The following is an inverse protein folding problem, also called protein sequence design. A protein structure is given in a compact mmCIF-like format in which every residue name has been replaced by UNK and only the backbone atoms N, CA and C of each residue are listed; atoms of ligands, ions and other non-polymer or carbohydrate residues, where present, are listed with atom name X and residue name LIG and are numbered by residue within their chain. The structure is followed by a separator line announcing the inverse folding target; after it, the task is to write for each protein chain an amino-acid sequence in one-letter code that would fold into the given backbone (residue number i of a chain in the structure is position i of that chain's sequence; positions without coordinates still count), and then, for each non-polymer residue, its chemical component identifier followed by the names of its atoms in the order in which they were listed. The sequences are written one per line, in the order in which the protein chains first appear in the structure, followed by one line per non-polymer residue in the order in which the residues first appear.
data_IF_217201658171
#
_entry.id   IF_217201658171
#
_cell.length_a   1.000
_cell.length_b   1.000
_cell.length_c   1.000
_cell.angle_alpha   90.00
_cell.angle_beta   90.00
_cell.angle_gamma   90.00
#
_symmetry.space_group_name_H-M   'P 1'
#
loop_
_entity.id
_entity.type
_entity.pdbx_description
1 polymer ?
#
# COMPACT_ATOMS: atom_id res chain seq x y z
N UNK A 1 0.07 12.86 1.45
CA UNK A 1 -0.19 11.69 1.71
C UNK A 1 -0.38 10.82 0.15
N UNK A 2 0.69 11.05 -0.78
CA UNK A 2 0.95 10.67 -1.97
C UNK A 2 1.75 9.97 -2.07
N UNK A 3 1.80 8.75 -3.55
CA UNK A 3 2.77 7.70 -3.67
C UNK A 3 4.02 8.74 -4.45
N UNK A 4 5.06 9.00 -4.07
CA UNK A 4 6.28 9.82 -5.06
C UNK A 4 7.66 8.78 -4.55
N UNK A 5 8.41 9.12 -5.09
CA UNK A 5 9.72 8.51 -4.85
C UNK A 5 10.50 8.97 -3.69
N UNK A 6 11.27 8.30 -3.15
CA UNK A 6 11.79 8.55 -1.83
C UNK A 6 12.86 9.63 -1.71
N UNK A 7 13.77 9.84 -3.25
CA UNK A 7 14.34 11.05 -3.45
C UNK A 7 13.42 12.31 -3.92
N UNK A 8 12.05 12.34 -3.75
CA UNK A 8 11.49 13.37 -4.46
C UNK A 8 10.15 13.80 -2.87
N UNK A 9 10.92 12.97 -2.13
CA UNK A 9 10.18 13.30 -0.33
C UNK A 9 11.42 13.68 0.53
N UNK A 10 12.13 13.17 -0.17
CA UNK A 10 13.48 13.99 0.75
C UNK A 10 13.77 15.35 0.01
N UNK A 11 13.77 15.81 -1.13
CA UNK A 11 13.47 16.76 -1.62
C UNK A 11 12.94 17.79 -0.85
N UNK A 12 11.25 17.10 -1.06
CA UNK A 12 10.67 18.13 -0.42
C UNK A 12 10.92 18.56 0.92
N UNK A 13 11.33 17.42 1.68
CA UNK A 13 10.94 17.87 3.07
C UNK A 13 12.36 18.71 3.37
N UNK A 14 13.48 18.77 2.78
CA UNK A 14 14.59 19.82 2.70
C UNK A 14 13.96 21.18 2.18
N UNK A 15 13.37 21.56 1.06
CA UNK A 15 12.58 22.58 0.55
C UNK A 15 11.66 23.00 1.83
N UNK A 16 10.75 22.39 2.06
CA UNK A 16 10.10 22.97 3.63
C UNK A 16 10.70 23.28 4.59
N UNK A 17 11.61 22.23 5.00
CA UNK A 17 12.53 22.87 6.15
C UNK A 17 13.31 24.30 6.03
N UNK A 18 13.97 24.44 4.79
CA UNK A 18 14.45 25.41 4.09
C UNK A 18 13.37 26.74 4.31
N UNK A 19 11.85 26.58 3.95
CA UNK A 19 10.87 27.36 4.41
C UNK A 19 10.53 28.00 5.51
N UNK A 20 11.44 27.04 6.36
CA UNK A 20 10.97 26.87 7.97
C UNK A 20 9.72 26.38 8.36
N UNK A 21 9.15 25.38 7.45
CA UNK A 21 8.05 24.47 7.86
C UNK A 21 8.63 23.67 9.12
N UNK A 22 8.32 22.96 10.23
CA UNK A 22 9.06 22.67 11.16
C UNK A 22 8.97 20.73 11.34
N UNK A 23 7.84 20.43 10.75
CA UNK A 23 7.57 18.70 10.60
C UNK A 23 7.16 18.56 8.95
N UNK A 24 7.77 17.39 8.06
CA UNK A 24 7.77 17.06 7.30
C UNK A 24 7.19 15.27 7.88
N UNK A 25 6.06 15.11 7.60
CA UNK A 25 5.58 13.62 7.61
C UNK A 25 5.45 12.92 6.27
N UNK A 26 6.01 12.16 5.88
CA UNK A 26 5.39 11.27 4.77
C UNK A 26 4.75 9.78 5.42
N UNK A 27 3.75 10.32 4.70
CA UNK A 27 2.11 8.98 5.07
C UNK A 27 1.60 8.60 3.75
N UNK A 28 2.44 7.93 3.19
CA UNK A 28 1.81 7.24 2.19
C UNK A 28 0.81 5.65 3.35
N UNK A 29 0.14 5.17 2.14
CA UNK A 29 -1.10 4.48 2.80
C UNK A 29 -1.46 3.37 1.70
N UNK A 30 -1.90 2.26 2.32
CA UNK A 30 -2.77 1.06 1.86
C UNK A 30 -4.45 1.10 2.17
N UNK A 31 -4.93 1.03 1.31
CA UNK A 31 -6.57 0.77 1.55
C UNK A 31 -6.97 2.04 0.54
N UNK A 32 -8.37 1.81 0.12
CA UNK A 32 -9.37 2.49 -0.99
C UNK A 32 -10.16 3.52 -0.66
N UNK A 33 -11.28 3.83 -0.95
CA UNK A 33 -12.75 4.69 -0.17
C UNK A 33 -13.08 4.07 1.24
N UNK A 34 -13.32 2.42 1.01
CA UNK A 34 -14.26 2.36 2.31
C UNK A 34 -12.82 2.50 3.07
N UNK A 35 -12.00 1.72 3.27
CA UNK A 35 -10.67 2.26 4.56
C UNK A 35 -10.72 3.55 4.83
N UNK A 36 -10.77 4.22 4.00
CA UNK A 36 -10.60 5.74 4.20
C UNK A 36 -11.73 6.60 5.09
N UNK A 37 -12.94 5.58 4.88
CA UNK A 37 -14.30 6.31 5.66
C UNK A 37 -14.29 5.59 6.82
N UNK A 38 -13.87 4.07 7.06
CA UNK A 38 -13.80 3.06 8.44
C UNK A 38 -12.73 3.78 9.00
N UNK A 39 -11.96 4.87 8.46
CA UNK A 39 -10.85 5.06 9.46
C UNK A 39 -10.04 3.94 9.70
N UNK A 40 -9.67 3.06 8.79
CA UNK A 40 -8.69 1.72 8.53
C UNK A 40 -7.74 1.41 7.72
N UNK A 41 -7.17 2.73 7.01
CA UNK A 41 -6.02 3.10 6.34
C UNK A 41 -4.76 2.40 6.88
N UNK A 42 -4.25 1.53 6.60
CA UNK A 42 -2.43 1.14 6.80
C UNK A 42 -1.57 2.19 6.63
N UNK A 43 -1.37 3.35 7.43
CA UNK A 43 -0.50 4.53 7.26
C UNK A 43 0.62 4.09 7.81
N UNK A 44 1.48 4.53 6.55
CA UNK A 44 2.91 4.08 6.84
C UNK A 44 3.82 5.72 6.97
N UNK A 45 4.31 5.87 8.24
CA UNK A 45 4.46 7.23 8.34
C UNK A 45 6.07 7.47 8.26
N UNK A 46 6.59 8.54 7.84
CA UNK A 46 7.81 8.43 8.19
C UNK A 46 8.71 10.09 8.38
N UNK A 47 9.20 10.15 8.85
CA UNK A 47 9.25 12.02 9.22
C UNK A 47 11.18 11.59 10.27
N UNK A 48 11.94 13.15 9.93
CA UNK A 48 13.23 13.12 10.79
C UNK A 48 13.17 12.91 12.34
N UNK A 49 11.91 13.43 12.68
CA UNK A 49 11.76 13.88 14.17
C UNK A 49 10.52 13.03 14.61
N UNK A 50 10.16 12.57 15.99
CA UNK A 50 9.47 12.63 16.11
C UNK A 50 7.64 12.56 15.99
N UNK A 51 6.68 12.60 14.77
CA UNK A 51 5.31 12.99 14.36
C UNK A 51 4.34 13.02 15.66
N UNK A 52 4.57 12.31 16.67
CA UNK A 52 3.52 11.71 17.73
C UNK A 52 2.52 12.95 18.34
N UNK A 53 3.86 13.83 18.73
CA UNK A 53 3.60 15.25 19.29
C UNK A 53 2.83 16.22 18.32
N UNK A 54 3.03 16.00 16.94
CA UNK A 54 2.47 17.14 16.06
C UNK A 54 0.40 17.26 16.06
N UNK A 55 0.64 18.14 14.98
CA UNK A 55 -1.13 18.43 15.27
C UNK A 55 -1.43 17.32 13.81
N UNK A 56 -0.49 16.79 12.82
CA UNK A 56 -0.84 16.05 12.05
C UNK A 56 -1.08 15.04 12.59
N UNK A 57 -0.57 14.34 13.89
CA UNK A 57 -0.84 12.83 14.05
C UNK A 57 -2.26 12.35 14.45
N UNK A 58 -3.22 13.26 15.28
CA UNK A 58 -4.54 12.96 15.34
C UNK A 58 -5.08 12.39 13.95
N UNK A 59 -4.87 13.35 13.05
CA UNK A 59 -5.48 13.29 11.69
C UNK A 59 -5.19 11.87 11.05
N UNK A 60 -4.00 11.61 11.32
CA UNK A 60 -3.12 10.40 10.38
C UNK A 60 -4.24 9.26 11.37
N UNK A 61 -4.05 9.62 12.62
CA UNK A 61 -4.63 8.07 13.45
C UNK A 61 -6.40 8.02 13.74
N UNK A 62 -6.85 9.26 12.77
CA UNK A 62 -8.49 8.98 12.30
C UNK A 62 -8.54 8.40 11.30
N UNK A 63 -7.81 8.36 10.17
CA UNK A 63 -7.50 7.71 8.47
C UNK A 63 -7.29 6.32 8.65
N UNK A 64 -6.60 6.09 9.99
CA UNK A 64 -5.62 4.84 10.44
C UNK A 64 -5.56 4.41 11.58
N UNK A 65 -6.05 3.89 11.80
CA UNK A 65 -6.16 3.67 13.84
C UNK A 65 -4.82 3.76 14.54
N UNK A 66 -3.36 2.84 13.32
CA UNK A 66 -2.14 2.31 13.87
C UNK A 66 -1.46 3.39 13.11
N UNK A 67 -1.17 4.50 12.54
CA UNK A 67 -0.11 4.65 11.48
C UNK A 67 1.05 4.40 12.00
N UNK A 68 2.20 3.19 11.04
CA UNK A 68 3.18 2.75 11.34
C UNK A 68 4.62 3.74 11.47
N UNK A 69 5.09 3.76 12.09
CA UNK A 69 6.57 4.51 12.09
C UNK A 69 7.78 3.74 11.40
N UNK A 70 8.04 4.26 9.98
CA UNK A 70 8.99 3.76 9.41
C UNK A 70 10.54 4.39 9.26
N UNK A 71 10.39 5.46 10.54
CA UNK A 71 12.11 5.88 10.39
C UNK A 71 11.52 7.53 9.59
N UNK A 72 13.05 7.52 8.80
CA UNK A 72 13.51 8.57 8.03
C UNK A 72 12.66 9.20 7.48
N UNK A 73 12.47 10.14 6.63
CA UNK A 73 11.91 10.74 5.73
C UNK A 73 12.38 9.67 4.29
N UNK A 74 12.35 9.68 3.50
CA UNK A 74 12.02 8.31 2.14
C UNK A 74 11.83 7.16 2.45
N UNK A 75 11.78 6.20 3.72
CA UNK A 75 11.28 5.22 4.50
C UNK A 75 10.10 4.75 3.97
N UNK A 76 8.85 5.07 3.86
CA UNK A 76 7.58 5.39 4.06
C UNK A 76 7.28 5.49 2.29
N UNK A 77 8.10 5.99 1.61
CA UNK A 77 7.75 6.20 0.36
C UNK A 77 8.56 5.03 -0.30
N UNK A 78 9.57 3.96 0.21
CA UNK A 78 10.52 2.87 -0.59
C UNK A 78 9.14 1.84 -0.11
N UNK A 79 9.24 1.65 1.28
CA UNK A 79 7.92 0.65 1.33
C UNK A 79 6.43 0.86 0.35
N UNK A 80 6.05 1.91 0.39
CA UNK A 80 5.11 1.98 -0.67
C UNK A 80 5.18 1.41 -2.08
N UNK A 81 6.16 1.79 -2.52
CA UNK A 81 6.47 1.55 -3.94
C UNK A 81 6.93 0.09 -3.86
N UNK A 82 7.29 -0.55 -3.13
CA UNK A 82 7.74 -1.90 -2.99
C UNK A 82 6.60 -2.62 -2.54
N UNK A 83 5.57 -1.86 -2.03
CA UNK A 83 4.03 -3.06 -2.18
C UNK A 83 3.14 -2.90 -3.47
N UNK A 84 3.25 -1.55 -3.80
CA UNK A 84 2.84 -1.68 -4.96
C UNK A 84 3.60 -2.52 -6.13
N UNK A 85 4.72 -2.35 -6.17
CA UNK A 85 5.64 -3.38 -6.77
C UNK A 85 4.91 -4.96 -6.37
N UNK A 86 5.08 -5.31 -5.87
CA UNK A 86 4.21 -6.76 -5.45
C UNK A 86 2.90 -6.71 -5.50
N UNK A 87 2.20 -6.04 -5.39
CA UNK A 87 0.42 -5.83 -6.04
C UNK A 87 0.47 -6.74 -7.20
N UNK A 88 1.60 -5.26 -8.36
CA UNK A 88 1.60 -5.49 -9.52
C UNK A 88 2.24 -7.49 -10.10
N UNK A 89 3.05 -7.32 -9.16
CA UNK A 89 3.70 -9.01 -9.53
C UNK A 89 2.75 -10.40 -9.59
N UNK A 90 2.40 -10.00 -8.12
CA UNK A 90 1.18 -10.87 -7.71
C UNK A 90 0.07 -10.92 -8.86
N UNK A 91 -0.71 -9.85 -9.09
CA UNK A 91 -1.75 -9.63 -9.72
C UNK A 91 -1.25 -10.38 -11.57
N UNK A 92 -0.09 -10.12 -12.08
CA UNK A 92 0.95 -10.39 -12.93
C UNK A 92 0.87 -11.86 -13.37
N UNK A 93 1.21 -13.07 -12.15
CA UNK A 93 1.60 -14.40 -12.00
C UNK A 93 -0.06 -15.16 -11.97
N UNK A 94 -0.87 -14.35 -11.06
CA UNK A 94 -2.23 -14.69 -10.90
C UNK A 94 -2.81 -14.86 -12.69
N UNK A 95 -2.52 -13.60 -13.40
CA UNK A 95 -3.79 -13.98 -14.36
C UNK A 95 -2.82 -14.41 -15.64
N UNK A 96 -1.83 -15.17 -15.76
CA UNK A 96 -0.86 -15.52 -16.38
C UNK A 96 -1.20 -17.26 -15.93
N UNK A 97 -1.19 -17.48 -14.85
CA UNK A 97 -1.63 -19.24 -14.21
C UNK A 97 -3.19 -19.24 -14.64
N UNK A 98 -4.06 -17.99 -14.19
CA UNK A 98 -5.54 -18.51 -14.52
C UNK A 98 -5.95 -18.86 -16.63
N UNK A 99 -4.97 -17.70 -17.00
CA UNK A 99 -4.98 -17.68 -18.33
C UNK A 99 -5.02 -19.08 -18.71
N UNK A 100 -3.77 -19.72 -17.89
CA UNK A 100 -3.10 -21.31 -18.53
C UNK A 100 -4.78 -22.16 -18.21
N UNK A 101 -5.03 -22.59 -16.70
CA UNK A 101 -6.20 -22.67 -16.75
C UNK A 101 -7.17 -23.21 -17.25
N UNK A 102 -7.35 -22.09 -17.97
CA UNK A 102 -8.97 -21.71 -18.80
C UNK A 102 -8.50 -22.00 -19.67
N UNK A 103 -7.11 -22.02 -20.62
CA UNK A 103 -6.65 -22.73 -22.22
C UNK A 103 -6.57 -24.34 -21.78
N UNK A 104 -6.00 -24.69 -20.85
CA UNK A 104 -6.24 -25.90 -20.39
C UNK A 104 -8.08 -26.60 -20.35
N UNK A 105 -8.97 -26.23 -20.67
CA UNK A 105 -10.28 -26.40 -20.26
C UNK A 105 -10.60 -26.93 -18.37
N UNK A 106 -9.91 -26.72 -17.73
CA UNK A 106 -9.90 -27.07 -16.60
C UNK A 106 -10.84 -26.14 -15.86
N UNK A 107 -12.11 -26.22 -14.86
CA UNK A 107 -12.65 -25.62 -14.17
C UNK A 107 -11.99 -24.22 -13.62
N UNK A 108 -12.07 -22.98 -13.59
CA UNK A 108 -11.69 -21.93 -13.12
C UNK A 108 -12.07 -22.47 -11.71
N UNK A 109 -13.32 -22.43 -11.04
CA UNK A 109 -13.77 -22.79 -9.99
C UNK A 109 -13.30 -23.72 -8.91
N UNK A 110 -13.22 -24.39 -9.31
CA UNK A 110 -11.96 -25.73 -8.45
C UNK A 110 -10.63 -25.16 -8.48
N UNK A 111 -10.14 -24.67 -9.27
CA UNK A 111 -8.54 -24.22 -9.41
C UNK A 111 -8.20 -22.96 -8.41
N UNK A 112 -9.65 -21.90 -7.97
CA UNK A 112 -9.89 -20.87 -7.12
C UNK A 112 -10.19 -21.58 -5.74
N UNK A 113 -10.16 -22.80 -6.05
CA UNK A 113 -10.98 -23.49 -4.42
C UNK A 113 -9.85 -24.38 -4.15
N UNK A 114 -9.29 -24.85 -4.43
CA UNK A 114 -7.61 -25.32 -4.08
C UNK A 114 -6.59 -24.02 -3.75
N UNK A 115 -6.59 -23.10 -4.63
CA UNK A 115 -5.94 -21.61 -4.37
C UNK A 115 -6.49 -21.44 -3.30
N UNK A 116 -7.47 -21.01 -2.63
CA UNK A 116 -7.77 -20.14 -1.87
C UNK A 116 -6.93 -21.18 -0.53
N UNK A 117 -7.20 -21.96 -0.22
CA UNK A 117 -6.75 -23.11 0.95
C UNK A 117 -4.97 -23.14 0.54
N UNK A 118 -4.49 -22.71 -0.31
CA UNK A 118 -3.05 -22.94 0.17
C UNK A 118 -1.91 -21.77 0.55
N UNK A 119 -1.15 -21.79 0.46
CA UNK A 119 0.23 -20.54 1.04
C UNK A 119 0.30 -19.72 -0.17
N UNK A 120 -0.18 -19.58 -1.26
CA UNK A 120 -0.29 -18.89 -2.60
C UNK A 120 -1.33 -18.52 -2.61
N UNK A 121 -2.25 -18.25 -1.72
CA UNK A 121 -3.42 -17.65 -2.11
C UNK A 121 -3.09 -15.79 -1.84
N UNK A 122 -3.77 -14.75 -2.08
CA UNK A 122 -3.36 -13.35 -1.85
C UNK A 122 -5.03 -13.20 -2.39
N UNK A 123 -5.82 -12.20 -1.42
CA UNK A 123 -6.97 -11.46 -1.46
C UNK A 123 -7.10 -11.09 -2.77
N UNK A 124 -6.04 -10.28 -3.49
CA UNK A 124 -6.19 -9.64 -4.63
C UNK A 124 -6.92 -10.19 -5.81
N UNK A 125 -6.69 -11.88 -5.57
CA UNK A 125 -7.02 -12.78 -6.81
C UNK A 125 -8.40 -12.85 -7.22
N UNK A 126 -9.01 -12.92 -6.25
CA UNK A 126 -10.50 -12.61 -6.27
C UNK A 126 -11.14 -11.99 -6.74
N UNK A 127 -10.79 -10.30 -6.38
CA UNK A 127 -11.07 -9.47 -7.56
C UNK A 127 -10.38 -9.48 -9.10
N UNK A 128 -9.37 -9.82 -9.11
CA UNK A 128 -9.28 -10.36 -10.58
C UNK A 128 -9.78 -10.93 -11.44
N UNK A 129 -10.27 -12.45 -10.67
CA UNK A 129 -11.43 -13.58 -11.49
C UNK A 129 -12.77 -12.59 -11.70
N UNK A 130 -13.28 -11.68 -10.51
CA UNK A 130 -14.66 -11.07 -10.93
C UNK A 130 -14.98 -9.82 -11.69
N UNK A 131 -13.80 -9.80 -12.32
CA UNK A 131 -13.26 -8.81 -12.97
C UNK A 131 -13.01 -9.24 -14.73
N UNK A 132 -12.62 -10.55 -14.60
CA UNK A 132 -12.33 -11.43 -15.99
C UNK A 132 -13.04 -12.15 -16.39
N UNK A 133 -14.43 -12.51 -15.57
CA UNK A 133 -15.25 -13.67 -15.40
C UNK A 133 -16.51 -12.96 -16.11
#
# INVERSE_FOLDING_TARGET
MSTIGPSESKQLAGELAAAGVELYVEAPVLGSQPEAEAGTLQIMAACDSDPTTSTAWPVLRALGQEPRLLGRVGSAAAVKLALNQLIAAETLAFCSSLGLVQRSGADVAHFMDILRGSALYAPTFDKVVLNTL
#
